data_IF_245588657633
#
_entry.id   IF_245588657633
#
_cell.length_a   1.000
_cell.length_b   1.000
_cell.length_c   1.000
_cell.angle_alpha   90.00
_cell.angle_beta   90.00
_cell.angle_gamma   90.00
#
_symmetry.space_group_name_H-M   'P 1'
#
loop_
_entity.id
_entity.type
_entity.pdbx_description
1 polymer ?
#
# COMPACT_ATOMS: atom_id res chain seq x y z
N UNK A 1 3.77 -7.93 29.29
CA UNK A 1 4.42 -7.82 27.58
C UNK A 1 3.91 -6.91 26.69
N UNK A 2 4.79 -6.05 26.32
CA UNK A 2 4.54 -5.12 25.03
C UNK A 2 3.57 -6.03 23.86
N UNK A 3 2.68 -5.09 23.26
CA UNK A 3 1.94 -5.74 22.07
C UNK A 3 3.20 -5.72 21.03
N UNK A 4 3.25 -6.96 20.30
CA UNK A 4 4.26 -7.20 19.12
C UNK A 4 3.41 -7.11 17.92
N UNK A 5 2.14 -6.61 17.77
CA UNK A 5 1.27 -6.49 16.87
C UNK A 5 1.62 -5.40 15.88
N UNK A 6 1.87 -5.34 14.75
CA UNK A 6 2.23 -4.42 13.20
C UNK A 6 0.73 -4.67 12.51
N UNK A 7 0.60 -3.74 11.81
CA UNK A 7 -0.53 -3.70 10.82
C UNK A 7 0.26 -3.63 9.42
N UNK A 8 0.52 -4.19 8.46
CA UNK A 8 0.51 -3.87 7.13
C UNK A 8 -0.29 -3.53 6.24
N UNK A 9 -0.34 -2.12 5.30
CA UNK A 9 -1.10 -1.57 4.58
C UNK A 9 -0.81 -2.21 2.99
N UNK A 10 -1.52 -2.82 2.40
CA UNK A 10 -1.10 -2.85 0.89
C UNK A 10 -1.80 -2.19 -0.07
N UNK A 11 -1.88 -1.19 -0.39
CA UNK A 11 -2.48 -0.57 -1.62
C UNK A 11 -1.63 -0.63 -2.81
N UNK A 12 -2.31 -0.97 -3.80
CA UNK A 12 -2.69 -1.04 -5.36
C UNK A 12 -2.81 0.39 -5.92
N UNK A 13 -2.36 1.02 -6.58
CA UNK A 13 -2.32 2.57 -7.33
C UNK A 13 -3.60 2.04 -8.05
N UNK A 14 -4.70 3.62 -7.73
CA UNK A 14 -5.52 3.66 -8.59
C UNK A 14 -5.84 3.56 -9.95
N UNK A 15 -6.61 3.76 -10.77
CA UNK A 15 -7.05 3.50 -12.10
C UNK A 15 -6.33 4.81 -12.88
N UNK A 16 -5.06 3.91 -13.25
CA UNK A 16 -4.04 5.36 -14.43
C UNK A 16 -4.59 4.85 -15.93
N UNK A 17 -4.10 6.10 -16.73
CA UNK A 17 -4.84 6.40 -17.99
C UNK A 17 -3.25 5.50 -18.49
N UNK A 18 -3.55 5.03 -19.76
CA UNK A 18 -2.30 4.71 -21.14
C UNK A 18 -2.59 5.10 -22.63
N UNK A 19 -1.86 6.44 -22.38
CA UNK A 19 -1.98 6.72 -23.50
C UNK A 19 -0.61 6.78 -24.29
N UNK A 20 -0.91 6.48 -25.76
CA UNK A 20 0.15 5.86 -26.06
C UNK A 20 1.17 7.14 -26.46
N UNK A 21 2.20 7.02 -26.53
CA UNK A 21 3.97 6.93 -26.09
C UNK A 21 4.11 8.06 -24.77
N UNK A 22 3.40 8.08 -23.50
CA UNK A 22 3.47 7.69 -22.42
C UNK A 22 4.63 7.04 -21.94
N UNK A 23 5.33 7.24 -21.02
CA UNK A 23 6.09 6.99 -20.81
C UNK A 23 5.35 6.09 -19.32
N UNK A 24 5.58 4.33 -19.00
CA UNK A 24 5.23 4.00 -18.30
C UNK A 24 5.05 4.75 -16.38
N UNK A 25 6.56 4.88 -16.35
CA UNK A 25 6.40 5.91 -15.02
C UNK A 25 5.51 7.33 -14.75
N UNK A 26 5.60 7.51 -16.09
CA UNK A 26 4.60 8.99 -16.08
C UNK A 26 2.87 8.78 -16.36
N UNK A 27 2.81 7.95 -16.35
CA UNK A 27 1.20 7.55 -17.11
C UNK A 27 0.28 7.90 -15.23
N UNK A 28 -0.37 8.92 -15.53
CA UNK A 28 -0.97 9.68 -14.47
C UNK A 28 -2.35 8.54 -14.29
N UNK A 29 -2.98 8.91 -12.66
CA UNK A 29 -4.63 8.55 -12.88
C UNK A 29 -5.59 8.37 -13.80
N UNK A 30 -6.17 8.53 -13.87
CA UNK A 30 -7.98 9.15 -14.06
C UNK A 30 -8.63 9.52 -13.15
N UNK A 31 -9.97 10.33 -13.54
CA UNK A 31 -10.56 10.95 -12.89
C UNK A 31 -11.55 9.97 -12.09
N UNK A 32 -11.58 8.97 -12.41
CA UNK A 32 -12.17 8.10 -11.55
C UNK A 32 -11.12 7.12 -10.52
N UNK A 33 -9.55 7.25 -11.13
CA UNK A 33 -8.79 7.03 -10.27
C UNK A 33 -8.57 7.53 -9.09
N UNK A 34 -8.31 9.20 -9.48
CA UNK A 34 -8.54 9.99 -8.23
C UNK A 34 -9.65 10.10 -7.08
N UNK A 35 -10.50 9.45 -7.15
CA UNK A 35 -12.09 9.70 -6.81
C UNK A 35 -11.58 8.28 -5.88
N UNK A 36 -11.17 7.44 -6.29
CA UNK A 36 -10.83 6.22 -5.91
C UNK A 36 -10.05 6.02 -4.90
N UNK A 37 -8.98 6.52 -5.30
CA UNK A 37 -7.83 7.18 -4.09
C UNK A 37 -8.13 7.78 -2.77
N UNK A 38 -9.03 9.14 -3.37
CA UNK A 38 -9.92 9.59 -2.30
C UNK A 38 -10.88 8.97 -1.04
N UNK A 39 -11.24 7.82 -1.82
CA UNK A 39 -12.66 6.81 -1.04
C UNK A 39 -11.69 6.10 -0.39
N UNK A 40 -10.16 5.83 -0.44
CA UNK A 40 -9.12 4.61 0.16
C UNK A 40 -9.38 5.90 1.23
N UNK A 41 -8.96 6.70 1.04
CA UNK A 41 -8.16 7.96 2.66
C UNK A 41 -9.56 8.08 3.53
N UNK A 42 -10.28 8.13 2.60
CA UNK A 42 -11.78 8.33 4.08
C UNK A 42 -12.04 7.28 4.50
N UNK A 43 -11.39 6.00 3.82
CA UNK A 43 -12.25 4.48 4.60
C UNK A 43 -11.09 4.40 5.33
N UNK A 44 -9.62 4.57 5.19
CA UNK A 44 -8.35 3.97 6.16
C UNK A 44 -8.54 5.26 7.72
N UNK A 45 -9.15 6.38 7.16
CA UNK A 45 -9.35 7.85 8.15
C UNK A 45 -10.54 7.02 9.12
N UNK A 46 -11.75 6.65 8.43
CA UNK A 46 -13.24 6.22 9.16
C UNK A 46 -12.55 5.04 10.20
N UNK A 47 -11.75 3.95 9.91
CA UNK A 47 -11.07 2.83 10.48
C UNK A 47 -10.01 3.15 11.61
N UNK A 48 -9.53 4.49 11.63
CA UNK A 48 -8.62 4.90 12.77
C UNK A 48 -7.18 4.21 12.03
N UNK A 49 -6.82 3.84 10.74
CA UNK A 49 -5.78 3.71 10.34
C UNK A 49 -5.13 4.26 10.18
N UNK A 50 -3.94 4.57 10.57
CA UNK A 50 -3.05 5.54 10.61
C UNK A 50 -1.34 5.17 9.85
N UNK A 51 -1.29 5.24 8.69
CA UNK A 51 0.12 5.00 8.49
C UNK A 51 1.62 5.50 9.01
N UNK A 52 2.46 5.11 9.83
CA UNK A 52 3.50 6.07 10.42
C UNK A 52 4.29 5.56 9.64
N UNK A 53 4.83 5.06 8.63
CA UNK A 53 5.67 5.06 7.23
C UNK A 53 5.31 4.32 6.12
N UNK A 54 5.76 5.12 5.29
CA UNK A 54 4.55 4.32 3.27
C UNK A 54 5.87 4.66 2.80
N UNK A 55 6.07 3.23 2.08
CA UNK A 55 6.89 2.92 0.89
C UNK A 55 6.16 3.03 -0.01
N UNK A 56 6.61 4.21 -0.93
CA UNK A 56 5.46 4.48 -2.35
C UNK A 56 6.45 4.07 -3.75
N UNK A 57 6.16 3.33 -4.71
CA UNK A 57 6.71 3.22 -5.81
C UNK A 57 7.00 4.85 -6.69
N UNK A 58 8.02 4.87 -7.22
CA UNK A 58 8.55 6.05 -7.78
C UNK A 58 7.61 7.00 -8.94
N UNK A 59 7.01 5.78 -9.30
CA UNK A 59 5.76 6.08 -10.54
C UNK A 59 4.99 6.80 -10.26
N UNK A 60 4.35 7.63 -11.36
CA UNK A 60 3.06 8.68 -11.06
C UNK A 60 2.01 8.41 -10.55
N UNK A 61 1.68 7.32 -10.92
CA UNK A 61 -0.40 7.21 -10.65
C UNK A 61 0.08 6.33 -9.37
N UNK A 62 1.80 6.24 -8.40
CA UNK A 62 1.66 5.50 -7.56
C UNK A 62 1.65 6.85 -6.23
N UNK A 63 2.85 7.88 -6.90
CA UNK A 63 2.79 9.24 -6.28
C UNK A 63 1.36 10.17 -6.41
N UNK A 64 0.70 9.95 -7.31
CA UNK A 64 -0.59 10.42 -7.29
C UNK A 64 -1.66 9.59 -6.58
N UNK A 65 -1.72 8.55 -6.24
CA UNK A 65 -2.70 7.61 -5.41
C UNK A 65 -2.06 8.13 -3.85
N UNK A 66 -1.04 8.29 -3.61
CA UNK A 66 -0.56 8.63 -2.15
C UNK A 66 -0.84 9.91 -1.68
N UNK A 67 -0.58 10.71 -2.91
CA UNK A 67 -0.82 12.29 -2.45
C UNK A 67 -2.61 12.72 -1.79
N UNK A 68 -3.58 11.41 -2.85
CA UNK A 68 -4.91 11.86 -2.82
C UNK A 68 -5.40 10.88 -1.46
N UNK A 69 -4.48 9.91 -0.96
CA UNK A 69 -4.75 9.30 0.47
C UNK A 69 -4.54 10.14 1.69
N UNK A 70 -3.11 10.81 1.37
CA UNK A 70 -2.77 12.12 2.09
C UNK A 70 -3.72 12.73 2.25
N UNK A 71 -4.17 13.36 1.61
CA UNK A 71 -4.73 14.88 1.54
C UNK A 71 -6.24 14.36 2.18
N UNK A 72 -6.86 12.77 2.35
CA UNK A 72 -8.21 12.80 3.00
C UNK A 72 -7.58 12.76 4.30
N UNK A 73 -6.40 11.65 4.40
CA UNK A 73 -6.41 11.57 6.02
C UNK A 73 -6.49 12.74 6.56
N UNK A 74 -5.36 14.02 6.03
CA UNK A 74 -5.38 15.29 6.47
C UNK A 74 -4.21 15.19 7.66
N UNK A 75 -4.53 15.86 9.18
CA UNK A 75 -4.22 15.73 10.41
C UNK A 75 -3.80 14.04 10.37
N UNK A 76 -4.00 13.31 10.19
CA UNK A 76 -3.65 11.81 10.40
C UNK A 76 -2.88 11.16 9.58
N UNK A 77 -2.52 11.84 8.50
CA UNK A 77 -1.04 11.33 7.36
C UNK A 77 0.00 11.93 8.14
N UNK A 78 0.77 10.56 7.74
CA UNK A 78 2.52 10.89 8.45
C UNK A 78 3.25 11.92 7.61
N UNK A 79 3.95 12.34 8.64
CA UNK A 79 4.66 13.27 8.22
C UNK A 79 5.74 13.26 6.69
N UNK A 80 6.22 14.20 6.30
CA UNK A 80 6.60 13.80 4.60
C UNK A 80 7.68 13.31 4.73
N UNK A 81 8.72 13.12 5.71
CA UNK A 81 10.11 12.51 6.35
C UNK A 81 9.59 11.23 6.48
N UNK A 82 8.29 11.08 6.91
CA UNK A 82 7.89 9.11 6.98
C UNK A 82 7.59 8.30 5.96
N UNK A 83 7.64 9.18 4.31
CA UNK A 83 7.41 8.58 3.09
C UNK A 83 8.40 8.87 2.22
N UNK A 84 8.41 7.69 1.77
CA UNK A 84 10.01 7.32 0.50
C UNK A 84 8.76 6.95 -0.50
N UNK A 85 9.74 7.60 -1.56
CA UNK A 85 9.47 7.10 -3.02
C UNK A 85 10.16 6.48 -3.04
N UNK A 86 10.70 5.29 -3.82
CA UNK A 86 11.33 4.04 -4.05
C UNK A 86 11.05 3.46 -5.30
N UNK A 87 12.53 4.02 -5.95
CA UNK A 87 12.20 3.03 -7.17
C UNK A 87 12.19 1.67 -7.09
N UNK A 88 13.13 0.75 -5.96
CA UNK A 88 13.10 -0.54 -5.88
C UNK A 88 11.41 -0.97 -6.01
N UNK A 89 10.81 -0.15 -5.44
CA UNK A 89 9.35 -0.52 -5.22
C UNK A 89 8.62 -0.26 -6.42
N UNK A 90 9.31 0.16 -7.30
CA UNK A 90 8.86 -0.05 -8.85
C UNK A 90 8.79 -0.96 -9.37
N UNK A 91 10.05 -1.47 -9.21
CA UNK A 91 10.89 -3.01 -10.45
C UNK A 91 10.64 -4.01 -9.10
N UNK A 92 9.92 -4.05 -8.01
CA UNK A 92 9.94 -5.07 -6.98
C UNK A 92 8.92 -5.99 -7.59
N UNK A 93 9.02 -7.40 -7.15
CA UNK A 93 7.91 -8.63 -6.91
C UNK A 93 7.75 -8.65 -5.53
N UNK A 94 7.08 -9.74 -5.26
CA UNK A 94 6.32 -9.47 -3.69
C UNK A 94 7.58 -9.58 -2.87
N UNK A 95 8.66 -10.20 -3.10
CA UNK A 95 10.22 -10.47 -1.84
C UNK A 95 10.83 -9.24 -2.05
N UNK A 96 11.17 -8.16 -3.39
CA UNK A 96 11.47 -7.26 -3.13
C UNK A 96 10.91 -6.49 -2.08
N UNK A 97 8.91 -6.29 -2.07
CA UNK A 97 8.51 -5.14 -1.47
C UNK A 97 8.30 -5.80 -0.19
N UNK A 98 8.44 -7.28 0.36
CA UNK A 98 8.52 -7.37 1.60
C UNK A 98 9.75 -6.88 2.17
N UNK A 99 10.89 -6.59 1.16
CA UNK A 99 12.23 -6.42 1.69
C UNK A 99 12.12 -5.42 2.05
N UNK A 100 11.48 -4.41 1.64
CA UNK A 100 11.58 -2.50 1.92
C UNK A 100 10.79 -2.58 2.97
N UNK A 101 9.68 -3.65 3.58
CA UNK A 101 8.56 -3.36 4.42
C UNK A 101 9.77 -3.63 6.11
N UNK A 102 10.61 -4.95 5.31
CA UNK A 102 11.28 -5.04 6.55
C UNK A 102 12.51 -4.09 6.73
N UNK A 103 13.02 -3.20 5.96
CA UNK A 103 13.80 -2.43 6.17
C UNK A 103 13.21 -1.10 7.25
N UNK A 104 11.65 -1.05 7.41
CA UNK A 104 11.17 -0.08 7.95
C UNK A 104 11.64 -0.57 9.76
N UNK A 105 10.89 0.96 10.45
CA UNK A 105 11.68 0.63 12.16
C UNK A 105 11.14 -0.27 12.87
N UNK A 106 11.12 -0.40 14.09
CA UNK A 106 10.48 -1.24 15.01
C UNK A 106 9.40 -0.51 15.43
N UNK A 107 9.86 1.27 15.54
CA UNK A 107 8.81 1.73 16.14
C UNK A 107 7.41 1.93 15.44
N UNK A 108 7.72 1.84 14.06
CA UNK A 108 6.42 1.94 13.11
C UNK A 108 5.70 0.74 13.66
N UNK A 109 4.18 1.25 13.69
CA UNK A 109 3.22 -0.07 13.96
C UNK A 109 2.19 0.06 12.81
N UNK A 110 2.34 0.80 11.80
CA UNK A 110 1.45 0.90 10.88
C UNK A 110 2.55 0.87 9.62
N UNK A 111 2.50 0.26 8.61
CA UNK A 111 3.29 0.66 7.43
C UNK A 111 2.55 0.65 6.53
N UNK A 112 2.71 1.51 5.43
CA UNK A 112 2.12 0.70 3.75
C UNK A 112 2.73 0.98 3.23
N UNK A 113 2.74 -0.01 2.19
CA UNK A 113 3.09 0.30 0.25
C UNK A 113 2.09 0.54 -0.13
N UNK A 114 2.00 1.34 -1.33
CA UNK A 114 1.65 1.78 -2.58
C UNK A 114 2.36 1.29 -3.35
N UNK A 115 1.68 0.39 -4.16
CA UNK A 115 2.80 -0.38 -5.28
C UNK A 115 1.84 -0.81 -6.52
N UNK A 116 2.11 -2.06 -7.37
CA UNK A 116 1.63 -2.64 -8.58
C UNK A 116 1.19 -3.92 -7.97
N UNK A 117 0.46 -4.50 -9.07
CA UNK A 117 0.09 -5.67 -9.41
C UNK A 117 1.12 -6.04 -10.70
N UNK A 118 1.74 -7.61 -10.73
CA UNK A 118 1.11 -8.59 -9.39
C UNK A 118 1.73 -8.60 -8.37
N UNK A 119 2.94 -7.86 -8.40
CA UNK A 119 3.43 -7.61 -6.84
C UNK A 119 2.63 -7.55 -5.41
N UNK A 120 2.12 -6.42 -5.42
CA UNK A 120 0.99 -6.14 -4.12
C UNK A 120 0.17 -7.43 -3.97
N UNK A 121 -0.05 -7.89 -4.79
CA UNK A 121 -1.58 -9.34 -4.61
C UNK A 121 -0.72 -10.30 -4.56
N UNK A 122 0.68 -10.56 -4.55
CA UNK A 122 1.30 -11.77 -4.30
C UNK A 122 2.16 -11.30 -2.93
N UNK A 123 2.55 -10.57 -2.47
CA UNK A 123 2.48 -10.15 -1.59
C UNK A 123 1.72 -10.45 -0.22
N UNK A 124 0.31 -10.22 -0.91
CA UNK A 124 -0.69 -10.48 -0.18
C UNK A 124 -1.19 -12.26 0.40
N UNK A 125 -1.08 -12.63 -0.89
CA UNK A 125 -0.86 -13.89 -1.18
C UNK A 125 0.02 -14.86 -0.31
N UNK A 126 0.89 -14.01 -0.39
CA UNK A 126 2.27 -15.02 0.07
C UNK A 126 2.13 -14.92 1.95
N UNK A 127 2.11 -13.58 2.31
CA UNK A 127 1.86 -13.19 3.46
C UNK A 127 0.77 -13.94 4.31
N UNK A 128 -0.58 -14.31 4.04
CA UNK A 128 -1.70 -14.56 4.60
C UNK A 128 -2.10 -15.98 4.12
N UNK A 129 -1.58 -16.27 3.07
CA UNK A 129 -2.32 -17.92 2.15
C UNK A 129 -3.34 -17.70 1.26
N UNK A 130 -4.07 -16.42 1.42
CA UNK A 130 -5.11 -16.11 0.67
C UNK A 130 -4.69 -15.36 -0.50
N UNK A 131 -4.53 -16.60 -1.31
CA UNK A 131 -4.60 -16.49 -2.86
C UNK A 131 -5.79 -16.17 -4.18
N UNK A 132 -7.10 -16.32 -3.30
CA UNK A 132 -8.44 -16.21 -4.22
C UNK A 132 -9.03 -15.04 -3.78
N UNK A 133 -8.41 -14.05 -3.54
CA UNK A 133 -8.58 -12.94 -3.34
C UNK A 133 -8.26 -11.94 -4.65
N UNK A 134 -9.71 -11.15 -5.07
CA UNK A 134 -9.78 -9.71 -5.68
C UNK A 134 -8.51 -8.97 -5.50
N UNK A 135 -8.01 -8.00 -6.34
CA UNK A 135 -7.08 -7.26 -5.95
C UNK A 135 -6.72 -6.34 -7.44
N UNK A 136 -7.86 -5.47 -7.32
CA UNK A 136 -8.25 -4.63 -7.95
C UNK A 136 -7.64 -3.09 -8.03
N UNK A 137 -7.39 -2.28 -9.09
CA UNK A 137 -6.90 -0.60 -8.70
C UNK A 137 -7.45 0.05 -7.35
N UNK A 138 -6.58 0.08 -6.99
CA UNK A 138 -6.92 0.75 -5.62
C UNK A 138 -7.75 0.08 -4.74
N UNK A 139 -7.04 -1.63 -4.77
CA UNK A 139 -7.28 -2.52 -4.05
C UNK A 139 -6.31 -2.20 -2.61
N UNK A 140 -7.09 -2.74 -1.24
CA UNK A 140 -6.21 -1.63 -0.23
C UNK A 140 -6.26 -3.71 0.65
N UNK A 141 -5.35 -4.02 1.08
CA UNK A 141 -5.01 -5.31 1.98
C UNK A 141 -4.65 -4.44 2.79
N UNK A 142 -5.34 -5.20 4.68
CA UNK A 142 -5.05 -4.86 5.83
C UNK A 142 -4.63 -6.43 6.66
N UNK A 143 -3.36 -6.03 6.68
CA UNK A 143 -2.63 -7.43 7.11
C UNK A 143 -2.13 -7.43 8.82
N UNK A 144 -2.02 -8.02 9.93
CA UNK A 144 -1.86 -8.40 10.99
C UNK A 144 -0.57 -9.14 10.83
N UNK A 145 0.66 -8.74 11.76
CA UNK A 145 1.77 -9.40 11.62
C UNK A 145 2.11 -9.39 13.30
N UNK A 146 2.97 -10.26 13.31
CA UNK A 146 3.60 -10.48 14.95
C UNK A 146 5.11 -10.02 14.74
N UNK A 147 5.65 -9.65 16.00
CA UNK A 147 6.65 -9.51 15.70
C UNK A 147 7.64 -8.12 14.99
N UNK A 148 8.83 -8.04 15.18
CA UNK A 148 9.91 -7.36 13.95
C UNK A 148 9.15 -7.22 12.72
N UNK A 149 9.61 -5.87 11.65
CA UNK A 149 9.30 -5.96 10.28
C UNK A 149 10.19 -6.88 9.20
N UNK A 150 11.21 -6.54 10.26
CA UNK A 150 12.51 -7.67 8.98
C UNK A 150 11.93 -9.45 9.73
N UNK A 151 11.19 -9.69 10.40
CA UNK A 151 11.04 -11.12 10.61
C UNK A 151 9.68 -11.29 9.86
N UNK A 152 9.03 -10.69 8.89
CA UNK A 152 8.26 -10.87 8.13
C UNK A 152 8.44 -11.74 7.16
N UNK A 153 7.60 -12.87 7.22
CA UNK A 153 8.02 -14.51 6.17
C UNK A 153 6.72 -14.70 5.75
N UNK A 154 6.71 -15.71 4.99
CA UNK A 154 5.77 -16.06 4.03
C UNK A 154 4.86 -16.93 4.93
N UNK A 155 3.38 -16.40 5.39
CA UNK A 155 2.74 -17.48 6.20
C UNK A 155 2.43 -16.84 7.57
N UNK A 156 3.35 -15.74 7.61
CA UNK A 156 3.17 -14.76 8.87
C UNK A 156 1.98 -13.98 9.31
N UNK A 157 1.40 -13.74 8.34
CA UNK A 157 0.12 -12.43 8.34
C UNK A 157 -1.13 -13.16 8.16
N UNK A 158 -2.15 -12.43 8.73
CA UNK A 158 -3.44 -12.78 8.79
C UNK A 158 -4.52 -11.68 7.81
N UNK A 159 -4.92 -11.52 7.18
CA UNK A 159 -5.77 -10.93 6.48
C UNK A 159 -6.87 -10.44 7.66
N UNK A 160 -6.75 -9.15 7.74
CA UNK A 160 -7.52 -8.55 9.19
C UNK A 160 -9.06 -8.21 7.94
N UNK A 161 -8.52 -7.39 6.80
CA UNK A 161 -9.47 -6.86 5.92
C UNK A 161 -9.42 -6.83 4.64
N UNK A 162 -9.81 -7.16 3.94
CA UNK A 162 -9.88 -6.49 2.25
C UNK A 162 -10.84 -5.37 1.40
N UNK A 163 -10.24 -4.11 0.99
CA UNK A 163 -11.24 -2.75 1.01
C UNK A 163 -10.94 -2.60 -0.75
N UNK A 164 -11.94 -2.43 -1.15
CA UNK A 164 -12.38 -2.39 -2.73
C UNK A 164 -12.90 -0.99 -2.82
N UNK A 165 -12.97 -0.04 -3.79
CA UNK A 165 -13.64 1.48 -3.99
C UNK A 165 -14.56 0.61 -4.76
N UNK A 166 -15.98 1.11 -4.49
CA UNK A 166 -17.42 1.25 -5.18
C UNK A 166 -17.47 1.01 -6.50
N UNK A 167 -16.45 1.85 -7.08
CA UNK A 167 -16.27 1.44 -8.90
C UNK A 167 -15.29 1.11 -9.18
N UNK A 168 -14.75 0.18 -9.04
CA UNK A 168 -12.91 -0.50 -8.99
C UNK A 168 -13.13 -0.80 -11.10
#
# INVERSE_FOLDING_TARGET
>A
MADTTRTLLVLRHAKAGGEPGVNDLRRSLTGRGRRNADEAGRWLLAQGLRPDRVVCSSAERTRETWARVSAALGAAAPDPGAVTFDRRAYDADAQGLLYLVGEQPDEARVVMTVGHNPASHQLVAELTGRRDIPFPTCALAVIKLTGSWADAVPGAGELAELWTPRTA
#
